data_IF_873887986596
#
_entry.id   IF_873887986596
#
_cell.length_a   1.000
_cell.length_b   1.000
_cell.length_c   1.000
_cell.angle_alpha   90.00
_cell.angle_beta   90.00
_cell.angle_gamma   90.00
#
_symmetry.space_group_name_H-M   'P 1'
#
loop_
_entity.id
_entity.type
_entity.pdbx_description
1 polymer ?
#
# COMPACT_ATOMS: atom_id res chain seq x y z
N UNK A 1 -61.20 -13.00 -34.29
CA UNK A 1 -60.66 -14.17 -33.53
C UNK A 1 -59.13 -14.65 -34.38
N UNK A 2 -59.17 -14.45 -35.36
CA UNK A 2 -58.03 -15.14 -35.82
C UNK A 2 -56.83 -13.82 -35.77
N UNK A 3 -57.08 -13.00 -36.26
CA UNK A 3 -55.89 -11.58 -35.63
C UNK A 3 -55.51 -11.51 -34.25
N UNK A 4 -56.23 -11.10 -33.16
CA UNK A 4 -55.74 -11.21 -32.10
C UNK A 4 -55.11 -12.74 -31.58
N UNK A 5 -55.18 -13.46 -31.82
CA UNK A 5 -54.41 -14.75 -32.09
C UNK A 5 -53.02 -14.57 -32.24
N UNK A 6 -52.99 -14.23 -33.55
CA UNK A 6 -51.69 -14.05 -34.17
C UNK A 6 -50.58 -12.74 -33.76
N UNK A 7 -51.82 -12.01 -33.15
CA UNK A 7 -51.17 -10.85 -32.35
C UNK A 7 -50.22 -11.05 -31.01
N UNK A 8 -51.10 -11.99 -30.42
CA UNK A 8 -50.93 -12.35 -28.98
C UNK A 8 -49.58 -13.26 -29.31
N UNK A 9 -49.58 -14.47 -30.09
CA UNK A 9 -47.97 -15.07 -30.69
C UNK A 9 -47.08 -14.40 -30.96
N UNK A 10 -47.38 -12.96 -31.67
CA UNK A 10 -45.85 -12.24 -32.08
C UNK A 10 -45.54 -11.58 -31.04
N UNK A 11 -46.25 -11.47 -30.09
CA UNK A 11 -46.19 -11.05 -28.83
C UNK A 11 -44.91 -11.60 -27.86
N UNK A 12 -45.52 -12.98 -27.64
CA UNK A 12 -45.49 -13.65 -26.33
C UNK A 12 -43.67 -14.28 -27.63
N UNK A 13 -43.87 -14.56 -29.00
CA UNK A 13 -42.11 -14.51 -29.43
C UNK A 13 -40.91 -13.54 -29.11
N UNK A 14 -41.73 -12.46 -29.49
CA UNK A 14 -40.80 -10.84 -29.06
C UNK A 14 -40.39 -10.99 -28.17
N UNK A 15 -41.01 -11.36 -27.16
CA UNK A 15 -40.94 -11.18 -25.08
C UNK A 15 -40.02 -12.60 -24.88
N UNK A 16 -40.26 -13.54 -25.72
CA UNK A 16 -38.99 -14.95 -25.23
C UNK A 16 -37.72 -14.46 -25.87
N UNK A 17 -37.69 -13.90 -27.21
CA UNK A 17 -36.55 -13.41 -28.16
C UNK A 17 -35.71 -12.30 -27.19
N UNK A 18 -36.17 -11.33 -26.60
CA UNK A 18 -35.69 -10.46 -25.41
C UNK A 18 -35.48 -11.04 -24.02
N UNK A 19 -35.85 -12.18 -23.68
CA UNK A 19 -35.53 -12.86 -22.59
C UNK A 19 -33.83 -13.47 -22.95
N UNK A 20 -33.95 -14.32 -24.23
CA UNK A 20 -32.60 -14.91 -24.63
C UNK A 20 -31.65 -14.03 -24.52
N UNK A 21 -31.99 -12.55 -25.42
CA UNK A 21 -30.79 -11.42 -25.34
C UNK A 21 -30.15 -11.08 -23.95
N UNK A 22 -31.20 -10.79 -23.20
CA UNK A 22 -30.52 -10.65 -21.56
C UNK A 22 -29.91 -11.78 -20.97
N UNK A 23 -30.19 -12.60 -21.46
CA UNK A 23 -29.48 -13.93 -20.59
C UNK A 23 -27.82 -14.32 -21.23
N UNK A 24 -27.95 -14.37 -23.12
CA UNK A 24 -26.28 -14.09 -23.28
C UNK A 24 -25.65 -12.69 -22.94
N UNK A 25 -26.37 -11.69 -23.17
CA UNK A 25 -25.69 -10.08 -22.19
C UNK A 25 -25.31 -10.68 -21.21
N UNK A 26 -25.88 -11.19 -19.72
CA UNK A 26 -25.19 -11.41 -18.39
C UNK A 26 -24.21 -12.58 -18.53
N UNK A 27 -24.57 -13.87 -19.53
CA UNK A 27 -23.31 -14.68 -19.76
C UNK A 27 -21.90 -13.95 -20.77
N UNK A 28 -22.29 -12.87 -21.34
CA UNK A 28 -21.09 -12.22 -21.73
C UNK A 28 -20.01 -11.35 -20.67
N UNK A 29 -20.80 -10.48 -19.91
CA UNK A 29 -20.45 -9.92 -18.77
C UNK A 29 -19.87 -11.22 -17.72
N UNK A 30 -20.23 -11.75 -17.06
CA UNK A 30 -19.74 -12.83 -16.39
C UNK A 30 -18.38 -13.85 -17.47
N UNK A 31 -18.37 -13.74 -18.85
CA UNK A 31 -17.29 -14.39 -19.26
C UNK A 31 -16.46 -13.79 -19.45
N UNK A 32 -16.35 -11.89 -19.41
CA UNK A 32 -15.67 -10.81 -19.18
C UNK A 32 -14.63 -10.97 -18.50
N UNK A 33 -15.68 -10.97 -16.91
CA UNK A 33 -15.52 -10.57 -15.67
C UNK A 33 -13.85 -12.18 -15.19
N UNK A 34 -14.47 -13.43 -15.87
CA UNK A 34 -13.79 -14.64 -15.99
C UNK A 34 -12.50 -14.51 -16.71
N UNK A 35 -12.44 -13.98 -17.76
CA UNK A 35 -11.26 -13.92 -18.52
C UNK A 35 -10.21 -12.51 -18.05
N UNK A 36 -11.07 -11.39 -17.12
CA UNK A 36 -10.27 -10.44 -16.86
C UNK A 36 -9.76 -11.16 -15.35
N UNK A 37 -10.54 -11.74 -14.44
CA UNK A 37 -9.62 -12.68 -13.25
C UNK A 37 -8.44 -13.60 -13.72
N UNK A 38 -8.86 -14.37 -14.77
CA UNK A 38 -8.08 -15.88 -15.47
C UNK A 38 -6.52 -14.54 -15.99
N UNK A 39 -6.80 -13.20 -16.44
CA UNK A 39 -5.32 -12.86 -17.07
C UNK A 39 -4.85 -12.18 -15.78
N UNK A 40 -5.39 -11.39 -14.75
CA UNK A 40 -4.80 -11.19 -13.45
C UNK A 40 -4.00 -12.35 -12.83
N UNK A 41 -4.48 -13.60 -12.88
CA UNK A 41 -4.05 -14.52 -12.91
C UNK A 41 -2.51 -15.29 -13.00
N UNK A 42 -2.71 -15.18 -14.35
CA UNK A 42 -1.80 -15.27 -15.73
C UNK A 42 -0.62 -14.38 -14.76
N UNK A 43 -1.07 -13.43 -14.85
CA UNK A 43 0.08 -12.09 -14.50
C UNK A 43 0.83 -12.10 -13.20
N UNK A 44 -0.02 -12.80 -12.36
CA UNK A 44 0.20 -12.83 -10.72
C UNK A 44 1.34 -13.98 -11.20
N UNK A 45 0.95 -15.25 -11.50
CA UNK A 45 1.90 -16.09 -11.70
C UNK A 45 3.41 -15.93 -12.31
N UNK A 46 3.03 -14.87 -13.68
CA UNK A 46 4.78 -14.42 -14.26
C UNK A 46 5.53 -13.92 -13.82
N UNK A 47 4.86 -12.87 -12.81
CA UNK A 47 5.03 -11.85 -11.87
C UNK A 47 6.09 -13.01 -10.63
N UNK A 48 5.31 -13.76 -10.15
CA UNK A 48 6.10 -14.57 -9.20
C UNK A 48 6.77 -15.56 -9.82
N UNK A 49 7.04 -15.78 -10.93
CA UNK A 49 7.98 -16.60 -11.37
C UNK A 49 9.08 -15.64 -11.90
N UNK A 50 9.13 -14.51 -11.91
CA UNK A 50 9.98 -13.52 -12.23
C UNK A 50 10.81 -13.38 -10.34
N UNK A 51 9.98 -12.98 -9.56
CA UNK A 51 10.41 -12.88 -8.28
C UNK A 51 11.10 -14.12 -7.76
N UNK A 52 11.07 -15.17 -8.03
CA UNK A 52 11.39 -16.34 -7.51
C UNK A 52 13.35 -16.35 -8.22
N UNK A 53 13.21 -16.55 -9.74
CA UNK A 53 14.35 -16.23 -10.43
C UNK A 53 15.39 -15.55 -9.77
N UNK A 54 14.38 -13.66 -9.28
CA UNK A 54 15.34 -13.07 -8.40
C UNK A 54 16.38 -13.63 -7.64
N UNK A 55 15.27 -13.97 -6.93
CA UNK A 55 16.17 -14.73 -5.38
C UNK A 55 16.64 -15.92 -5.43
N UNK A 56 16.76 -16.96 -6.42
CA UNK A 56 17.57 -18.08 -6.92
C UNK A 56 19.31 -16.90 -7.50
N UNK A 57 19.33 -15.90 -8.38
CA UNK A 57 20.29 -15.12 -8.40
C UNK A 57 20.84 -14.52 -7.37
N UNK A 58 20.17 -14.13 -6.96
CA UNK A 58 20.93 -13.49 -5.47
C UNK A 58 22.18 -13.93 -4.79
N UNK A 59 23.05 -13.29 -4.52
CA UNK A 59 24.71 -13.67 -3.96
C UNK A 59 24.04 -12.80 -2.61
N UNK A 60 24.01 -13.25 -1.32
CA UNK A 60 23.89 -12.56 -0.17
C UNK A 60 25.87 -11.79 0.20
N UNK A 61 25.68 -10.68 0.05
CA UNK A 61 26.91 -10.14 0.76
C UNK A 61 27.25 -9.93 2.15
N UNK A 62 26.02 -9.97 3.00
CA UNK A 62 26.05 -9.19 4.81
C UNK A 62 25.80 -11.36 5.15
N UNK A 63 26.59 -11.12 6.54
CA UNK A 63 26.44 -12.13 6.89
C UNK A 63 25.06 -12.74 7.74
N UNK A 64 23.76 -11.30 7.39
CA UNK A 64 22.44 -12.21 7.46
C UNK A 64 22.13 -12.45 5.83
N UNK A 65 21.94 -12.02 5.41
CA UNK A 65 21.68 -12.35 4.10
C UNK A 65 22.47 -14.02 4.15
N UNK A 66 23.65 -14.21 4.17
CA UNK A 66 24.02 -15.65 4.03
C UNK A 66 23.17 -16.50 5.03
N UNK A 67 23.16 -16.03 6.11
CA UNK A 67 21.71 -17.37 7.27
C UNK A 67 20.39 -16.80 6.83
N UNK A 68 20.01 -15.90 6.41
CA UNK A 68 18.80 -15.74 5.25
C UNK A 68 18.50 -17.30 4.03
N UNK A 69 19.84 -16.72 3.37
CA UNK A 69 19.35 -18.02 2.52
C UNK A 69 19.52 -19.29 2.64
N UNK A 70 20.41 -19.54 3.58
CA UNK A 70 20.99 -20.86 4.32
C UNK A 70 19.11 -21.57 5.28
N UNK A 71 18.60 -20.63 5.50
CA UNK A 71 17.12 -21.27 5.79
C UNK A 71 17.52 -21.00 7.56
N UNK A 72 18.68 -20.53 8.17
CA UNK A 72 18.40 -20.04 9.51
C UNK A 72 17.68 -19.69 10.07
N UNK A 73 17.58 -18.23 9.18
CA UNK A 73 16.73 -17.48 9.80
C UNK A 73 15.26 -17.24 8.70
N UNK A 74 13.98 -17.64 9.50
CA UNK A 74 12.87 -17.66 8.70
C UNK A 74 11.92 -16.43 9.16
N UNK A 75 11.99 -15.74 10.20
CA UNK A 75 11.53 -15.01 10.67
C UNK A 75 11.92 -13.56 10.62
N UNK A 76 11.18 -11.90 10.21
CA UNK A 76 11.71 -11.29 10.52
C UNK A 76 11.42 -10.74 12.09
N UNK A 77 10.46 -10.98 12.83
CA UNK A 77 11.02 -11.19 14.35
C UNK A 77 12.05 -11.84 15.01
N UNK A 78 12.68 -12.76 14.58
CA UNK A 78 14.13 -12.73 14.72
C UNK A 78 15.08 -12.06 15.17
N UNK A 79 14.81 -11.35 13.55
CA UNK A 79 15.87 -9.71 13.27
C UNK A 79 15.89 -9.33 13.85
N UNK A 80 14.70 -8.78 14.30
CA UNK A 80 14.17 -7.74 14.77
C UNK A 80 14.32 -7.44 16.74
N UNK A 81 14.24 -8.86 16.90
CA UNK A 81 14.31 -9.57 18.29
C UNK A 81 16.15 -8.98 18.56
N UNK A 82 17.07 -9.78 17.62
CA UNK A 82 18.67 -9.97 17.11
C UNK A 82 19.04 -8.52 17.21
N UNK A 83 18.52 -6.84 17.08
CA UNK A 83 18.74 -6.21 17.11
C UNK A 83 19.36 -5.45 15.44
N UNK A 84 19.63 -7.13 14.75
CA UNK A 84 20.52 -6.56 13.05
C UNK A 84 19.94 -6.11 12.44
N UNK A 85 20.45 -5.02 12.01
CA UNK A 85 19.89 -4.14 10.61
C UNK A 85 20.01 -5.05 9.55
N UNK A 86 18.41 -4.69 8.56
CA UNK A 86 18.55 -5.35 7.34
C UNK A 86 18.91 -4.44 6.28
N UNK A 87 19.91 -4.71 5.53
CA UNK A 87 21.13 -3.90 4.15
C UNK A 87 21.24 -4.24 2.83
N UNK A 88 20.07 -5.60 2.71
CA UNK A 88 19.94 -5.81 1.16
C UNK A 88 18.31 -6.06 1.52
N UNK A 89 17.92 -5.78 0.20
CA UNK A 89 16.36 -5.46 0.16
C UNK A 89 15.75 -7.03 -0.11
N UNK A 90 16.44 -7.90 -0.68
CA UNK A 90 16.35 -9.28 -1.16
C UNK A 90 15.83 -10.28 -0.03
N UNK A 91 16.31 -9.97 1.38
CA UNK A 91 16.43 -10.67 2.47
C UNK A 91 14.83 -10.35 2.79
N UNK A 92 14.16 -9.14 2.69
CA UNK A 92 12.98 -8.85 2.61
C UNK A 92 11.93 -9.47 2.19
N UNK A 93 12.42 -9.83 0.52
CA UNK A 93 11.47 -10.69 -0.46
C UNK A 93 12.01 -11.95 -0.14
N UNK A 94 12.91 -12.71 0.52
CA UNK A 94 13.14 -14.38 0.89
C UNK A 94 11.67 -14.15 1.87
N UNK A 95 12.08 -13.23 3.17
CA UNK A 95 11.12 -13.32 4.26
C UNK A 95 9.77 -13.56 4.11
N UNK A 96 9.11 -12.24 3.63
CA UNK A 96 7.82 -12.24 2.78
C UNK A 96 7.82 -11.96 1.74
N UNK A 97 7.22 -13.08 1.00
CA UNK A 97 7.05 -13.02 -0.32
C UNK A 97 5.57 -12.18 -0.66
N UNK A 98 4.53 -12.10 0.01
CA UNK A 98 3.33 -11.48 -0.01
C UNK A 98 3.47 -9.82 -0.24
N UNK A 99 4.35 -9.54 -0.17
CA UNK A 99 4.73 -7.82 0.26
C UNK A 99 3.91 -7.38 -1.30
N UNK A 100 2.95 -5.85 -0.25
CA UNK A 100 2.64 -5.27 -1.20
C UNK A 100 3.14 -3.69 -1.86
N UNK A 101 3.05 -3.30 -2.66
CA UNK A 101 3.44 -2.15 -2.13
C UNK A 101 2.95 -1.34 -2.75
N UNK A 102 3.09 0.44 -2.70
CA UNK A 102 2.28 1.15 -3.13
C UNK A 102 3.18 2.50 -3.06
N UNK A 103 2.71 3.58 -4.13
CA UNK A 103 3.37 5.17 -4.06
C UNK A 103 2.39 6.03 -3.87
N UNK A 104 3.14 7.05 -3.63
CA UNK A 104 2.75 7.93 -2.26
C UNK A 104 2.64 9.16 -3.48
N UNK A 105 1.24 10.09 -3.21
CA UNK A 105 1.32 11.21 -4.92
C UNK A 105 2.17 12.37 -3.97
N UNK A 106 3.08 12.71 -4.26
CA UNK A 106 4.37 13.72 -3.73
C UNK A 106 4.32 14.82 -4.48
N UNK A 107 4.18 14.57 -6.05
CA UNK A 107 4.14 15.61 -7.25
C UNK A 107 3.09 16.02 -7.50
N UNK A 108 3.22 17.64 -8.12
CA UNK A 108 1.86 18.05 -8.38
C UNK A 108 2.41 18.36 -10.25
N UNK A 109 1.57 18.33 -10.68
CA UNK A 109 1.69 18.28 -11.99
C UNK A 109 0.53 19.94 -12.38
N UNK A 110 1.20 20.95 -13.13
CA UNK A 110 0.30 22.14 -12.73
C UNK A 110 -0.43 22.46 -14.15
N UNK A 111 -1.35 22.40 -13.76
CA UNK A 111 -2.57 22.44 -14.90
C UNK A 111 -2.52 24.13 -15.34
N UNK A 112 -2.99 24.42 -16.40
CA UNK A 112 -3.47 25.81 -17.13
C UNK A 112 -3.91 27.18 -16.15
N UNK A 113 -4.59 26.39 -15.46
CA UNK A 113 -5.17 27.33 -14.53
C UNK A 113 -5.07 26.73 -13.04
N UNK A 114 -3.48 26.35 -12.61
CA UNK A 114 -3.44 27.01 -11.08
C UNK A 114 -4.17 25.33 -10.20
N UNK A 115 -5.22 24.61 -11.22
CA UNK A 115 -5.54 23.75 -10.42
C UNK A 115 -4.44 22.14 -11.25
N UNK A 116 -4.14 21.84 -10.02
CA UNK A 116 -3.12 20.05 -10.30
C UNK A 116 -3.62 18.78 -10.00
N UNK A 117 -3.45 18.30 -10.88
CA UNK A 117 -3.25 16.40 -10.61
C UNK A 117 -1.93 16.02 -9.66
N UNK A 118 -2.30 15.30 -8.34
CA UNK A 118 -1.04 15.01 -8.11
C UNK A 118 -0.72 14.06 -8.39
N UNK A 119 0.77 13.46 -8.77
CA UNK A 119 1.49 12.62 -9.27
C UNK A 119 2.45 12.26 -8.41
N UNK A 120 3.28 10.39 -8.47
CA UNK A 120 3.83 9.82 -8.16
C UNK A 120 5.16 10.52 -7.70
N UNK A 121 5.45 11.06 -8.47
CA UNK A 121 7.09 11.75 -8.90
C UNK A 121 6.60 13.27 -8.58
N UNK A 122 8.01 13.86 -7.85
CA UNK A 122 8.39 14.87 -7.04
C UNK A 122 9.58 15.15 -8.15
N UNK A 123 9.46 16.48 -9.27
CA UNK A 123 10.38 17.33 -9.65
C UNK A 123 11.10 17.79 -8.38
N UNK A 124 12.37 18.08 -8.67
CA UNK A 124 13.20 19.09 -7.85
C UNK A 124 14.63 19.64 -8.85
N UNK A 125 14.86 20.95 -8.50
CA UNK A 125 15.84 21.37 -9.85
C UNK A 125 16.32 21.82 -9.03
N UNK A 126 18.28 21.57 -9.48
CA UNK A 126 19.12 22.65 -8.71
C UNK A 126 19.56 23.75 -10.09
N UNK A 127 19.58 24.90 -9.92
CA UNK A 127 20.15 25.98 -10.75
C UNK A 127 21.61 26.01 -10.65
N UNK A 128 22.48 25.71 -12.19
CA UNK A 128 23.94 25.91 -12.32
C UNK A 128 23.95 26.97 -13.25
N UNK A 129 25.30 27.15 -13.73
CA UNK A 129 25.10 28.28 -15.05
C UNK A 129 25.21 27.71 -15.88
N UNK A 130 25.24 26.08 -15.96
CA UNK A 130 25.06 26.17 -17.56
C UNK A 130 23.57 25.55 -17.82
N UNK A 131 22.55 25.96 -16.79
CA UNK A 131 21.12 26.21 -16.54
C UNK A 131 20.56 24.77 -15.59
N UNK A 132 19.48 24.24 -15.45
CA UNK A 132 18.65 23.10 -14.85
C UNK A 132 19.23 21.79 -14.96
N UNK A 133 19.65 21.26 -13.67
CA UNK A 133 19.68 20.10 -13.31
C UNK A 133 18.74 18.85 -11.95
N UNK A 134 17.84 18.88 -13.43
CA UNK A 134 16.17 17.61 -12.61
C UNK A 134 16.78 16.97 -12.06
N UNK A 135 16.08 16.10 -10.61
CA UNK A 135 16.06 15.04 -10.51
C UNK A 135 14.73 15.01 -9.81
N UNK A 136 14.79 13.66 -10.16
CA UNK A 136 13.03 12.98 -9.49
C UNK A 136 12.81 12.34 -8.37
N UNK A 137 12.14 12.47 -7.50
CA UNK A 137 11.87 12.02 -6.49
C UNK A 137 10.58 10.74 -6.13
N UNK A 138 10.80 10.10 -5.62
CA UNK A 138 9.51 8.82 -5.21
C UNK A 138 9.63 8.45 -4.29
N UNK A 139 8.15 8.32 -3.29
CA UNK A 139 8.08 7.77 -2.06
C UNK A 139 7.23 7.07 -2.12
N UNK A 140 7.85 5.43 -1.82
CA UNK A 140 7.37 4.60 -1.96
C UNK A 140 6.59 3.77 -0.40
N UNK A 141 6.16 3.16 -0.18
CA UNK A 141 5.39 2.22 1.26
C UNK A 141 4.98 0.40 0.51
N UNK A 142 5.32 -0.23 1.28
CA UNK A 142 5.78 -1.57 1.24
C UNK A 142 4.95 -1.88 3.04
N UNK A 143 4.40 -2.68 2.70
CA UNK A 143 3.72 -3.75 3.67
C UNK A 143 2.98 -4.98 3.53
N UNK A 144 2.75 -5.92 4.22
CA UNK A 144 2.04 -6.97 3.89
C UNK A 144 0.73 -7.27 4.52
N UNK A 145 0.26 -5.91 5.05
CA UNK A 145 -1.21 -5.38 5.77
C UNK A 145 -1.33 -6.49 6.92
N UNK A 146 0.39 -6.72 7.85
CA UNK A 146 -0.15 -7.95 8.80
C UNK A 146 0.80 -7.59 9.83
N UNK A 147 1.11 -6.02 10.06
CA UNK A 147 1.79 -5.46 11.16
C UNK A 147 3.06 -4.85 10.20
N UNK A 148 3.66 -4.89 9.29
CA UNK A 148 4.73 -4.88 9.14
C UNK A 148 4.54 -3.56 7.85
N UNK A 149 5.15 -2.54 7.74
CA UNK A 149 5.12 -1.28 6.97
C UNK A 149 6.35 -0.49 6.87
N UNK A 150 6.95 -0.46 5.69
CA UNK A 150 8.35 0.23 5.34
C UNK A 150 7.79 1.72 4.23
N UNK A 151 8.84 2.14 4.76
CA UNK A 151 8.43 4.08 3.93
C UNK A 151 9.77 4.37 3.29
N UNK A 152 10.21 4.14 2.18
CA UNK A 152 11.45 4.63 1.29
C UNK A 152 11.43 5.76 0.62
N UNK A 153 12.58 6.83 0.47
CA UNK A 153 12.32 7.92 -0.38
C UNK A 153 13.54 7.87 -1.37
N UNK A 154 13.34 7.54 -2.73
CA UNK A 154 14.15 7.20 -3.69
C UNK A 154 14.60 8.82 -4.44
N UNK A 155 15.49 9.30 -4.97
CA UNK A 155 16.18 10.05 -5.99
C UNK A 155 17.08 9.92 -6.98
N UNK A 156 16.77 10.25 -8.27
CA UNK A 156 17.49 10.03 -9.47
C UNK A 156 17.24 10.77 -10.32
N UNK A 157 18.59 10.59 -11.25
CA UNK A 157 18.05 12.04 -12.94
C UNK A 157 16.68 11.60 -13.58
N UNK A 158 16.53 10.04 -13.55
CA UNK A 158 15.01 9.76 -14.41
C UNK A 158 14.32 9.26 -13.17
N UNK A 159 13.05 9.11 -13.98
CA UNK A 159 11.84 8.43 -13.08
C UNK A 159 11.75 7.05 -12.62
N UNK A 160 12.12 6.17 -13.68
CA UNK A 160 11.78 4.56 -13.36
C UNK A 160 12.80 4.66 -12.46
N UNK A 161 14.35 4.49 -12.59
CA UNK A 161 15.42 4.70 -10.81
C UNK A 161 15.14 5.38 -10.23
N UNK A 162 13.99 6.17 -9.67
CA UNK A 162 13.80 7.01 -8.60
C UNK A 162 12.62 5.99 -7.76
N UNK A 163 11.62 5.53 -8.84
CA UNK A 163 11.42 4.16 -7.94
C UNK A 163 11.38 3.49 -7.56
N UNK A 164 12.60 2.66 -8.30
CA UNK A 164 13.21 1.40 -7.86
C UNK A 164 13.71 1.01 -6.48
N UNK A 165 14.56 2.94 -6.33
CA UNK A 165 15.63 3.19 -5.11
C UNK A 165 14.62 3.37 -4.31
N UNK A 166 13.27 4.12 -4.49
CA UNK A 166 12.17 4.22 -3.16
C UNK A 166 11.91 2.62 -2.52
N UNK A 167 11.59 1.97 -3.61
CA UNK A 167 11.54 0.74 -3.15
C UNK A 167 12.43 -0.16 -2.59
N UNK A 168 13.33 -0.38 -2.64
CA UNK A 168 14.73 -0.48 -2.21
C UNK A 168 14.57 0.03 -1.07
N UNK A 169 14.69 1.46 -0.83
CA UNK A 169 15.18 1.96 1.15
C UNK A 169 13.13 1.61 1.54
N UNK A 170 12.42 1.03 0.88
CA UNK A 170 11.14 0.96 1.80
C UNK A 170 11.14 -0.61 2.46
N UNK A 171 11.65 -1.18 1.69
CA UNK A 171 11.78 -2.84 1.90
C UNK A 171 13.29 -2.74 3.63
N UNK A 172 14.54 -1.70 3.14
CA UNK A 172 15.53 -1.71 3.83
C UNK A 172 14.89 -0.96 5.34
N UNK A 173 13.82 0.10 5.32
CA UNK A 173 13.11 0.34 6.52
C UNK A 173 12.05 -0.20 7.27
N UNK A 174 11.95 -1.79 6.85
CA UNK A 174 10.45 -2.07 7.33
C UNK A 174 10.74 -2.08 8.87
N UNK A 175 9.29 -1.91 9.44
CA UNK A 175 8.95 -1.74 11.05
C UNK A 175 8.00 -2.60 11.60
N UNK A 176 8.27 -3.26 12.71
CA UNK A 176 6.85 -4.04 13.53
C UNK A 176 6.09 -2.70 13.81
N UNK A 177 4.65 -2.78 13.41
CA UNK A 177 3.79 -2.33 14.10
C UNK A 177 3.28 -2.71 14.98
N UNK A 178 2.77 -2.61 15.92
CA UNK A 178 1.33 -3.47 17.01
C UNK A 178 0.14 -3.10 16.59
N UNK A 179 -0.47 -4.06 16.37
CA UNK A 179 -2.57 -3.31 16.51
C UNK A 179 -2.46 -4.06 17.53
N UNK A 180 -4.20 -3.30 17.20
CA UNK A 180 -4.96 -3.73 18.54
C UNK A 180 -6.41 -3.12 18.65
N UNK A 181 -7.06 -3.73 19.80
CA UNK A 181 -8.34 -2.82 19.81
C UNK A 181 -8.16 -1.31 21.06
N UNK A 182 -7.93 -0.69 20.93
CA UNK A 182 -8.11 0.57 21.81
C UNK A 182 -9.21 1.43 21.83
N UNK A 183 -10.27 1.54 21.67
CA UNK A 183 -11.65 2.10 21.66
C UNK A 183 -12.09 1.65 22.82
N UNK A 184 -12.65 2.68 23.86
CA UNK A 184 -13.09 2.00 24.95
C UNK A 184 -14.14 1.35 24.67
N UNK A 185 -15.18 2.03 23.32
CA UNK A 185 -16.44 0.94 23.20
C UNK A 185 -16.38 -0.38 22.71
N UNK A 186 -15.22 -0.61 21.98
CA UNK A 186 -14.89 -1.83 21.43
C UNK A 186 -14.91 -2.96 22.32
N UNK A 187 -15.44 -4.26 21.79
CA UNK A 187 -15.44 -5.44 22.95
C UNK A 187 -14.18 -6.18 22.32
N UNK A 188 -13.31 -6.09 23.58
CA UNK A 188 -11.90 -7.01 23.63
C UNK A 188 -12.19 -8.27 22.79
N UNK A 189 -11.49 -8.17 21.32
CA UNK A 189 -10.79 -9.44 20.56
C UNK A 189 -10.97 -8.77 19.02
N UNK A 190 -10.29 -7.88 19.11
CA UNK A 190 -9.63 -7.98 17.18
C UNK A 190 -8.76 -6.88 16.67
N UNK A 191 -7.50 -7.19 16.29
CA UNK A 191 -6.55 -6.52 15.86
C UNK A 191 -7.11 -5.40 14.77
N UNK A 192 -7.75 -4.61 14.69
CA UNK A 192 -8.12 -4.05 13.75
C UNK A 192 -8.16 -2.54 13.45
N UNK A 193 -7.17 -2.06 14.92
CA UNK A 193 -7.20 -0.45 15.15
C UNK A 193 -6.17 -0.41 16.58
N UNK A 194 -5.71 0.66 16.36
CA UNK A 194 -4.63 0.75 17.32
C UNK A 194 -5.10 0.55 18.85
N UNK A 195 -3.38 0.14 19.50
CA UNK A 195 -4.14 -0.12 21.04
C UNK A 195 -4.13 1.14 21.96
N UNK A 196 -3.63 2.12 21.48
CA UNK A 196 -3.49 3.83 22.30
C UNK A 196 -3.56 4.81 21.49
N UNK A 197 -3.69 5.82 21.39
CA UNK A 197 -3.78 7.37 20.56
C UNK A 197 -2.28 7.73 20.88
N UNK A 198 -1.83 7.71 19.80
CA UNK A 198 -0.23 8.10 19.63
C UNK A 198 0.11 9.50 18.78
N UNK A 199 0.86 9.89 18.97
CA UNK A 199 1.30 11.28 18.29
C UNK A 199 2.63 11.27 17.61
N UNK A 200 2.73 11.70 16.45
CA UNK A 200 4.07 11.86 15.44
C UNK A 200 4.30 13.31 15.22
N UNK A 201 5.70 13.83 15.20
CA UNK A 201 5.72 15.00 14.51
C UNK A 201 6.82 15.12 13.92
N UNK A 202 6.83 15.44 12.45
CA UNK A 202 7.56 15.87 11.49
C UNK A 202 7.82 17.26 10.83
N UNK A 203 9.00 18.16 11.34
CA UNK A 203 8.92 19.53 11.21
C UNK A 203 7.71 20.33 11.97
N UNK A 204 7.19 21.01 10.93
CA UNK A 204 6.05 21.62 11.36
C UNK A 204 4.61 20.83 11.66
N UNK A 205 4.60 19.44 11.34
CA UNK A 205 3.10 18.63 11.15
C UNK A 205 3.17 17.81 12.36
N UNK A 206 2.17 17.94 12.95
CA UNK A 206 1.84 16.93 14.16
C UNK A 206 0.66 16.34 13.73
N UNK A 207 0.63 14.91 13.95
CA UNK A 207 -0.35 14.10 13.32
C UNK A 207 -0.67 13.13 14.79
N UNK A 208 -2.00 13.10 15.01
CA UNK A 208 -2.43 12.40 16.05
C UNK A 208 -3.19 11.20 15.46
N UNK A 209 -2.97 9.81 16.01
CA UNK A 209 -3.47 8.77 15.64
C UNK A 209 -4.38 8.51 16.56
N UNK A 210 -5.91 8.23 16.74
CA UNK A 210 -6.66 7.62 17.65
C UNK A 210 -7.07 6.08 17.45
N UNK A 211 -7.76 5.19 18.00
CA UNK A 211 -8.29 3.99 17.82
C UNK A 211 -9.33 4.54 17.60
N UNK A 212 -10.07 3.61 17.29
CA UNK A 212 -11.73 3.66 16.49
C UNK A 212 -12.31 2.21 16.48
N UNK A 213 -13.90 2.23 16.69
CA UNK A 213 -14.54 0.75 17.00
C UNK A 213 -15.18 0.55 15.56
N UNK A 214 -15.01 -1.12 15.33
CA UNK A 214 -15.03 -2.05 14.41
C UNK A 214 -16.36 -1.13 13.31
N UNK A 215 -16.24 -1.26 12.23
CA UNK A 215 -16.54 -1.05 11.17
C UNK A 215 -16.79 1.16 10.40
N UNK A 216 -15.42 1.82 11.25
CA UNK A 216 -15.33 3.37 11.62
C UNK A 216 -14.67 3.44 10.05
N UNK A 217 -13.92 2.58 9.40
CA UNK A 217 -13.04 2.41 8.68
C UNK A 217 -11.78 3.32 8.82
N UNK A 218 -10.96 3.90 7.92
CA UNK A 218 -10.09 4.39 7.52
C UNK A 218 -10.58 6.17 7.36
N UNK A 219 -10.37 6.76 8.55
CA UNK A 219 -10.88 8.35 8.75
C UNK A 219 -10.02 9.07 8.72
N UNK A 220 -9.18 8.89 7.17
CA UNK A 220 -7.50 9.81 7.36
C UNK A 220 -7.45 10.48 5.80
N UNK A 221 -6.31 11.08 5.40
CA UNK A 221 -6.25 11.56 4.20
C UNK A 221 -5.75 10.54 3.75
N UNK A 222 -6.16 10.61 1.94
CA UNK A 222 -5.96 9.67 1.02
C UNK A 222 -4.51 9.07 1.04
N UNK A 223 -3.45 9.83 1.10
CA UNK A 223 -2.07 9.43 1.12
C UNK A 223 -1.72 8.43 2.42
N UNK A 224 -2.57 8.91 3.39
CA UNK A 224 -2.41 8.51 4.85
C UNK A 224 -2.82 6.71 5.07
N UNK A 225 -4.04 7.16 3.92
CA UNK A 225 -4.90 5.45 4.38
C UNK A 225 -3.81 4.32 3.19
N UNK A 226 -3.26 5.02 2.50
CA UNK A 226 -2.60 3.90 2.11
C UNK A 226 -1.47 3.47 2.63
N UNK A 227 -0.89 4.10 3.74
CA UNK A 227 0.28 3.73 4.96
C UNK A 227 -0.43 2.75 5.85
N UNK A 228 -1.27 3.14 6.17
CA UNK A 228 -2.41 2.70 7.37
C UNK A 228 -3.01 0.86 6.73
N UNK A 229 -3.38 1.08 5.44
CA UNK A 229 -4.57 0.06 5.13
C UNK A 229 -3.08 -0.82 4.48
N UNK A 230 -1.68 -0.64 4.26
CA UNK A 230 -0.43 -1.38 4.25
C UNK A 230 0.00 -2.18 5.48
N UNK A 231 0.09 -1.13 6.36
CA UNK A 231 0.18 -2.02 7.62
C UNK A 231 -0.86 -2.58 8.35
N UNK A 232 -2.21 -3.02 7.77
CA UNK A 232 -3.15 -3.82 8.26
C UNK A 232 -4.29 -2.88 9.19
N UNK A 233 -3.92 -2.11 9.22
CA UNK A 233 -5.13 -1.04 9.82
C UNK A 233 -6.29 -1.03 9.33
N UNK A 234 -7.61 -1.67 9.64
CA UNK A 234 -8.92 -1.50 9.35
C UNK A 234 -9.39 -0.05 9.39
N UNK A 235 -9.34 0.26 10.98
CA UNK A 235 -10.27 1.62 11.64
C UNK A 235 -9.50 2.40 12.06
N UNK A 236 -9.23 3.34 11.80
CA UNK A 236 -8.55 4.41 12.57
C UNK A 236 -9.34 5.99 12.28
N UNK A 237 -8.98 7.13 13.22
CA UNK A 237 -9.43 8.37 13.17
C UNK A 237 -8.15 9.38 12.77
N UNK A 238 -7.74 10.36 12.46
CA UNK A 238 -7.00 10.99 12.40
C UNK A 238 -7.38 12.71 12.78
N UNK A 239 -6.06 13.39 13.31
CA UNK A 239 -6.17 14.47 13.40
C UNK A 239 -5.24 15.06 13.46
N UNK A 240 -4.87 16.11 12.24
CA UNK A 240 -3.36 16.50 11.78
C UNK A 240 -3.72 17.87 12.03
N UNK A 241 -2.28 18.68 12.02
CA UNK A 241 -1.73 20.33 12.51
C UNK A 241 -0.68 20.40 11.81
N UNK A 242 -0.95 21.50 11.20
CA UNK A 242 0.09 22.12 10.70
C UNK A 242 0.22 21.76 8.90
N UNK A 243 1.10 21.93 8.22
CA UNK A 243 1.20 22.28 6.98
C UNK A 243 1.73 20.54 6.44
N UNK A 244 -0.06 20.01 6.07
CA UNK A 244 0.01 18.47 5.40
C UNK A 244 0.02 18.86 4.13
N UNK A 245 0.01 19.59 3.05
CA UNK A 245 0.36 19.61 2.06
C UNK A 245 2.11 19.30 1.24
N UNK A 246 2.81 19.06 2.84
CA UNK A 246 3.84 18.51 1.97
C UNK A 246 3.83 16.68 2.93
N UNK A 247 3.66 15.98 1.65
CA UNK A 247 3.35 14.51 1.95
C UNK A 247 4.47 13.74 2.71
N UNK A 248 5.40 14.34 2.26
CA UNK A 248 7.18 13.61 2.85
C UNK A 248 6.87 13.53 4.13
N UNK A 249 6.87 14.67 4.77
CA UNK A 249 6.98 14.99 5.95
C UNK A 249 5.35 14.17 6.92
N UNK A 250 4.38 14.45 6.08
CA UNK A 250 3.16 14.13 6.72
C UNK A 250 3.50 12.44 7.21
N UNK A 251 4.03 11.73 6.02
CA UNK A 251 4.33 10.30 6.27
C UNK A 251 5.46 10.16 7.43
N UNK A 252 6.18 10.71 6.97
CA UNK A 252 7.45 10.55 8.36
C UNK A 252 6.87 10.83 9.70
N UNK A 253 5.91 11.67 9.52
CA UNK A 253 5.09 12.00 11.20
C UNK A 253 4.22 10.54 11.58
N UNK A 254 3.71 9.90 10.49
CA UNK A 254 2.64 9.11 10.14
C UNK A 254 3.44 7.53 10.65
N UNK A 255 4.86 7.11 10.26
CA UNK A 255 6.01 6.30 10.95
C UNK A 255 6.74 6.57 12.31
N UNK A 256 7.12 7.92 12.45
CA UNK A 256 7.38 7.90 14.13
C UNK A 256 6.20 7.71 14.65
N UNK A 257 4.81 8.41 14.68
CA UNK A 257 3.59 7.54 15.63
C UNK A 257 3.25 6.14 15.74
N UNK A 258 3.31 5.25 14.50
CA UNK A 258 3.42 3.86 14.45
C UNK A 258 4.95 3.48 15.16
N UNK A 259 5.52 3.70 14.96
CA UNK A 259 7.03 3.54 15.75
C UNK A 259 6.88 3.62 17.00
N UNK A 260 6.31 4.84 17.64
CA UNK A 260 5.62 4.33 19.26
C UNK A 260 4.73 3.29 19.39
N UNK A 261 4.03 3.24 18.90
CA UNK A 261 3.22 1.65 19.44
C UNK A 261 4.03 0.86 19.97
N UNK A 262 5.23 0.04 18.78
CA UNK A 262 6.07 -0.60 19.17
C UNK A 262 6.97 -0.31 20.43
N UNK A 263 7.20 0.99 20.97
CA UNK A 263 8.35 0.99 22.01
C UNK A 263 7.35 1.25 23.31
N UNK A 264 6.13 1.48 23.46
CA UNK A 264 5.81 1.85 24.39
C UNK A 264 5.53 0.84 25.23
N UNK A 265 5.81 0.11 26.17
CA UNK A 265 5.34 -1.08 26.83
C UNK A 265 3.96 -0.59 27.46
N UNK A 266 2.94 -1.74 27.33
CA UNK A 266 1.35 -1.89 27.94
C UNK A 266 1.67 -1.47 29.59
N UNK A 267 1.38 -0.33 29.99
CA UNK A 267 0.84 0.46 30.92
C UNK A 267 -0.22 -0.64 31.16
N UNK A 268 -0.04 -1.68 32.21
CA UNK A 268 -1.13 -2.76 32.34
C UNK A 268 -1.28 -1.95 33.60
N UNK A 269 -2.80 -1.51 33.86
CA UNK A 269 -3.48 -1.95 35.17
C UNK A 269 -3.77 -2.98 36.04
#
# INVERSE_FOLDING_TARGET
>A
MAEQKKVYAKEKEDMVTEVEVTETEKMLEVAEETQESKEKEIARQSRARQESKKLDEWVPKTALGRQVKAGEITSLEQIFASGRRIMEAEVVDALIPDLSNDFILIGQMHGKFGGGRRRIIRQTQKKTAEGNKPKFTALAVVGNRNGYVGVGLGKAKESLPARDKALRAAKLSLMPIKRGSGDWSDAAGGEHSLPFKVEGKCGSIRLRLFPAPKGTGLVVDEELKKVLSLAGYKDMRSKSSGQTRQKINFIKACMQALGKTTKTKELRN
#
